data_IF_186194745373
#
_entry.id   IF_186194745373
#
_cell.length_a   1.000
_cell.length_b   1.000
_cell.length_c   1.000
_cell.angle_alpha   90.00
_cell.angle_beta   90.00
_cell.angle_gamma   90.00
#
_symmetry.space_group_name_H-M   'P 1'
#
loop_
_entity.id
_entity.type
_entity.pdbx_description
1 polymer ?
#
# COMPACT_ATOMS: atom_id res chain seq x y z
N UNK A 1 9.82 22.57 -5.75
CA UNK A 1 8.49 23.16 -5.95
C UNK A 1 8.47 24.63 -5.49
N UNK A 2 7.98 25.39 -6.65
CA UNK A 2 8.30 26.67 -6.69
C UNK A 2 6.97 27.56 -5.51
N UNK A 3 7.45 28.22 -4.79
CA UNK A 3 6.84 28.72 -3.54
C UNK A 3 5.41 29.56 -3.87
N UNK A 4 5.14 30.14 -5.13
CA UNK A 4 4.25 31.48 -5.78
C UNK A 4 3.62 30.74 -6.77
N UNK A 5 2.64 29.57 -6.85
CA UNK A 5 1.46 28.97 -7.90
C UNK A 5 0.53 29.36 -6.91
N UNK A 6 -0.65 30.10 -7.42
CA UNK A 6 -1.87 30.69 -6.66
C UNK A 6 -3.27 29.90 -7.89
N UNK A 7 -3.58 29.35 -7.32
CA UNK A 7 -4.78 28.22 -8.01
C UNK A 7 -6.10 29.01 -7.76
N UNK A 8 -7.08 28.99 -8.50
CA UNK A 8 -8.08 29.33 -8.48
C UNK A 8 -8.87 28.59 -8.42
N UNK A 9 -10.18 28.56 -7.32
CA UNK A 9 -11.25 27.47 -7.28
C UNK A 9 -12.59 28.13 -7.21
N UNK A 10 -13.34 27.41 -8.15
CA UNK A 10 -14.88 28.39 -7.90
C UNK A 10 -15.71 28.09 -7.26
N UNK A 11 -16.30 28.94 -6.59
CA UNK A 11 -16.97 28.48 -5.29
C UNK A 11 -18.11 27.18 -5.54
N UNK A 12 -18.77 27.01 -6.52
CA UNK A 12 -19.42 25.70 -6.54
C UNK A 12 -18.34 24.05 -6.60
N UNK A 13 -17.24 24.41 -7.29
CA UNK A 13 -16.35 23.45 -7.04
C UNK A 13 -15.89 23.06 -5.65
N UNK A 14 -15.49 24.73 -5.09
CA UNK A 14 -15.25 24.49 -3.36
C UNK A 14 -16.27 23.31 -2.51
N UNK A 15 -17.34 23.46 -2.93
CA UNK A 15 -18.57 22.40 -2.29
C UNK A 15 -18.21 20.81 -2.55
N UNK A 16 -17.85 20.64 -3.84
CA UNK A 16 -17.36 19.40 -3.96
C UNK A 16 -16.05 18.85 -3.23
N UNK A 17 -15.99 17.38 -3.49
CA UNK A 17 -14.98 16.59 -3.39
C UNK A 17 -13.84 16.90 -4.35
N UNK A 18 -12.70 17.08 -3.32
CA UNK A 18 -11.25 17.79 -4.24
C UNK A 18 -10.87 16.56 -5.16
N UNK A 19 -10.60 17.11 -6.55
CA UNK A 19 -10.52 15.97 -7.67
C UNK A 19 -9.31 15.66 -7.07
N UNK A 20 -8.75 14.62 -7.40
CA UNK A 20 -7.22 13.62 -7.66
C UNK A 20 -6.19 14.61 -7.91
N UNK A 21 -6.60 15.22 -9.05
CA UNK A 21 -5.08 16.18 -9.48
C UNK A 21 -4.93 17.06 -8.40
N UNK A 22 -5.69 17.29 -7.53
CA UNK A 22 -5.51 18.49 -6.60
C UNK A 22 -4.70 18.08 -5.20
N UNK A 23 -4.68 16.90 -5.19
CA UNK A 23 -4.36 16.05 -4.02
C UNK A 23 -3.09 16.34 -3.83
N UNK A 24 -1.89 16.73 -4.75
CA UNK A 24 -0.88 17.30 -4.60
C UNK A 24 -0.19 18.62 -3.77
N UNK A 25 -1.34 19.55 -3.75
CA UNK A 25 -1.43 21.21 -3.47
C UNK A 25 -1.78 20.76 -2.05
N UNK A 26 -3.03 19.73 -1.98
CA UNK A 26 -3.68 19.90 -0.25
C UNK A 26 -2.76 18.89 0.76
N UNK A 27 -2.10 17.85 0.29
CA UNK A 27 -1.68 16.97 0.92
C UNK A 27 0.30 17.18 0.25
N UNK A 28 0.70 17.84 0.54
CA UNK A 28 2.21 18.06 -0.18
C UNK A 28 3.05 16.77 0.09
N UNK A 29 2.55 15.71 0.50
CA UNK A 29 3.33 14.25 0.96
C UNK A 29 2.67 13.70 -0.12
N UNK A 30 2.99 13.02 -1.55
CA UNK A 30 3.16 12.38 -1.80
C UNK A 30 3.04 10.68 -1.50
N UNK A 31 1.66 10.71 -1.15
CA UNK A 31 0.99 9.40 -0.38
C UNK A 31 1.96 8.19 -0.86
N UNK A 32 2.87 8.07 -0.33
CA UNK A 32 3.78 6.26 -0.71
C UNK A 32 2.88 6.12 -1.65
N UNK A 33 3.35 5.28 -2.97
CA UNK A 33 2.50 4.67 -4.11
C UNK A 33 2.46 3.14 -3.23
N UNK A 34 1.25 2.34 -2.86
CA UNK A 34 1.37 1.34 -2.28
C UNK A 34 1.69 0.10 -3.60
N UNK A 35 1.87 0.29 -4.44
CA UNK A 35 2.14 -0.14 -5.38
C UNK A 35 3.28 0.28 -6.68
N UNK A 36 4.47 0.38 -6.69
CA UNK A 36 4.94 0.87 -7.68
C UNK A 36 4.68 0.62 -9.21
N UNK A 37 4.74 1.42 -9.75
CA UNK A 37 4.76 0.94 -11.48
C UNK A 37 5.64 -0.32 -12.42
N UNK A 38 6.57 -0.85 -11.49
CA UNK A 38 7.05 -2.23 -11.90
C UNK A 38 6.09 -3.47 -11.18
N UNK A 39 5.40 -3.40 -10.45
CA UNK A 39 4.44 -4.05 -9.72
C UNK A 39 4.58 -4.09 -8.65
N UNK A 40 6.14 -3.87 -7.86
CA UNK A 40 6.70 -4.49 -6.54
C UNK A 40 5.40 -3.55 -5.35
N UNK A 41 5.60 -4.31 -3.81
CA UNK A 41 4.47 -3.52 -3.25
C UNK A 41 5.27 -3.04 -2.22
N UNK A 42 4.79 -1.74 -1.62
CA UNK A 42 5.70 -0.68 -0.89
C UNK A 42 5.32 -1.16 0.58
N UNK A 43 6.09 -1.86 0.86
CA UNK A 43 5.56 -1.91 2.46
C UNK A 43 5.91 -1.22 3.39
N UNK A 44 6.34 0.18 3.16
CA UNK A 44 6.39 1.18 3.82
C UNK A 44 5.16 1.82 3.98
N UNK A 45 4.73 1.47 3.18
CA UNK A 45 3.28 2.35 2.77
C UNK A 45 2.05 2.22 3.79
N UNK A 46 1.79 3.45 4.53
CA UNK A 46 1.00 3.47 5.45
C UNK A 46 -0.23 3.06 5.55
N UNK A 47 -0.61 2.67 4.33
CA UNK A 47 -1.46 2.22 3.86
C UNK A 47 -1.58 0.86 4.27
N UNK A 48 -0.80 0.27 4.21
CA UNK A 48 -0.33 -1.48 4.23
C UNK A 48 -0.18 -1.67 5.97
N UNK A 49 0.55 -0.66 6.73
CA UNK A 49 0.36 -0.80 8.04
C UNK A 49 -0.32 -1.39 8.80
N UNK A 50 -2.01 -1.55 8.52
CA UNK A 50 -2.63 -2.48 9.40
C UNK A 50 -2.84 -3.89 9.26
N UNK A 51 -1.97 -4.44 7.63
CA UNK A 51 -1.92 -5.60 7.53
C UNK A 51 -0.76 -6.24 8.04
N UNK A 52 0.37 -5.18 8.19
CA UNK A 52 1.68 -5.45 8.82
C UNK A 52 1.86 -5.72 10.39
N UNK A 53 1.13 -4.64 11.04
CA UNK A 53 0.45 -4.92 12.45
C UNK A 53 -0.14 -5.61 13.03
N UNK A 54 -1.04 -6.38 12.41
CA UNK A 54 -1.81 -7.64 12.75
C UNK A 54 -0.75 -8.83 13.23
N UNK A 55 -1.33 -9.49 13.94
CA UNK A 55 -0.73 -10.67 15.07
C UNK A 55 0.33 -11.41 14.00
N UNK A 56 -0.23 -11.92 12.91
CA UNK A 56 0.79 -12.55 11.70
C UNK A 56 1.25 -11.03 10.88
N UNK A 57 1.44 -10.27 11.01
CA UNK A 57 1.83 -9.47 10.26
C UNK A 57 3.46 -9.48 9.56
N UNK A 58 4.18 -9.87 10.66
CA UNK A 58 5.57 -10.65 10.10
C UNK A 58 5.98 -11.06 9.26
N UNK A 59 4.80 -12.13 9.36
CA UNK A 59 4.35 -13.32 8.24
C UNK A 59 4.26 -12.77 6.57
N UNK A 60 3.21 -11.68 6.61
CA UNK A 60 2.95 -11.21 5.37
C UNK A 60 4.10 -10.38 5.19
N UNK A 61 4.83 -9.83 6.18
CA UNK A 61 6.10 -8.69 5.61
C UNK A 61 7.05 -9.96 4.69
N UNK A 62 7.32 -10.86 4.89
CA UNK A 62 8.70 -12.06 4.38
C UNK A 62 7.71 -12.42 3.34
N UNK A 63 6.45 -12.86 3.09
CA UNK A 63 5.43 -12.81 1.46
C UNK A 63 5.56 -11.72 1.08
N UNK A 64 5.61 -10.48 1.41
CA UNK A 64 5.63 -9.61 0.25
C UNK A 64 7.14 -9.10 -0.25
N UNK A 65 8.36 -9.08 0.95
CA UNK A 65 9.43 -9.34 0.67
C UNK A 65 9.75 -10.14 -0.57
N UNK A 66 9.27 -11.35 -0.15
CA UNK A 66 10.01 -12.76 -1.49
C UNK A 66 9.19 -12.08 -2.65
N UNK A 67 8.15 -11.52 -2.61
CA UNK A 67 7.01 -11.30 -3.53
C UNK A 67 7.47 -10.13 -4.76
N UNK A 68 8.08 -9.29 -4.10
CA UNK A 68 9.05 -8.01 -4.64
C UNK A 68 10.52 -8.82 -5.12
N UNK A 69 11.27 -9.78 -4.76
CA UNK A 69 12.07 -10.05 -5.23
C UNK A 69 11.88 -11.49 -6.61
N UNK A 70 11.32 -11.73 -6.28
CA UNK A 70 10.54 -12.97 -7.22
C UNK A 70 10.84 -12.36 -8.87
N UNK A 71 11.04 -13.53 -9.64
CA UNK A 71 11.43 -13.66 -10.91
C UNK A 71 10.32 -14.25 -11.99
N UNK A 72 9.48 -15.11 -11.11
CA UNK A 72 8.97 -16.24 -12.03
C UNK A 72 7.62 -15.28 -12.14
N UNK A 73 7.13 -16.69 -13.29
CA UNK A 73 5.38 -15.59 -14.04
C UNK A 73 4.75 -16.91 -13.69
N UNK A 74 3.76 -16.43 -12.90
CA UNK A 74 3.65 -15.53 -12.40
C UNK A 74 4.29 -15.04 -11.40
N UNK A 75 4.56 -13.51 -11.08
CA UNK A 75 5.01 -13.24 -10.14
C UNK A 75 5.07 -13.72 -8.71
N UNK A 76 5.71 -14.52 -7.38
CA UNK A 76 5.68 -14.96 -6.61
C UNK A 76 5.40 -16.58 -6.53
N UNK A 77 5.66 -16.83 -7.56
CA UNK A 77 5.54 -18.25 -7.40
C UNK A 77 6.25 -19.09 -6.71
N UNK A 78 7.91 -18.96 -6.47
CA UNK A 78 8.84 -19.21 -5.41
C UNK A 78 8.50 -18.64 -4.27
N UNK A 79 7.09 -18.38 -4.04
CA UNK A 79 6.80 -17.54 -2.73
C UNK A 79 5.60 -18.69 -1.54
N UNK A 80 5.56 -19.35 -2.13
CA UNK A 80 4.15 -20.56 -1.74
C UNK A 80 4.18 -20.83 -0.29
N UNK A 81 5.46 -21.04 0.09
CA UNK A 81 5.66 -21.12 1.81
C UNK A 81 5.73 -19.97 2.73
N UNK A 82 6.02 -19.04 2.05
CA UNK A 82 5.85 -17.72 2.80
C UNK A 82 4.34 -16.93 2.82
N UNK A 83 3.47 -17.33 1.93
CA UNK A 83 2.11 -16.86 1.93
C UNK A 83 0.94 -18.22 2.27
N UNK A 84 1.79 -19.36 2.35
CA UNK A 84 0.89 -20.83 2.98
C UNK A 84 1.12 -20.25 5.05
N UNK A 85 2.30 -19.91 4.89
CA UNK A 85 2.75 -19.71 6.65
C UNK A 85 1.66 -18.62 6.99
N UNK A 86 1.44 -17.23 6.26
CA UNK A 86 0.73 -16.58 6.57
C UNK A 86 -0.88 -17.22 6.94
N UNK A 87 -1.10 -17.43 5.70
CA UNK A 87 -2.77 -18.08 5.84
C UNK A 87 -2.74 -19.25 6.85
N UNK A 88 -2.15 -19.93 7.28
CA UNK A 88 -2.15 -20.53 8.12
C UNK A 88 -2.05 -19.94 10.00
N UNK A 89 -1.11 -18.88 9.56
CA UNK A 89 -1.08 -18.06 10.98
C UNK A 89 -2.64 -17.19 10.82
N UNK A 90 -3.06 -16.52 9.88
CA UNK A 90 -4.24 -15.42 10.05
C UNK A 90 -5.45 -16.42 10.06
N UNK A 91 -5.68 -18.00 10.00
CA UNK A 91 -6.57 -18.64 9.86
C UNK A 91 -7.01 -18.93 11.75
N UNK A 92 -5.50 -19.72 11.74
CA UNK A 92 -5.42 -19.89 13.57
C UNK A 92 -5.51 -18.55 14.52
N UNK A 93 -5.27 -17.77 13.90
CA UNK A 93 -5.82 -16.51 14.74
C UNK A 93 -7.36 -15.91 14.75
N UNK A 94 -8.18 -16.15 13.92
CA UNK A 94 -9.12 -15.93 13.64
C UNK A 94 -10.03 -17.13 14.27
N UNK A 95 -9.65 -18.29 13.84
CA UNK A 95 -10.37 -19.38 15.43
C UNK A 95 -10.12 -19.40 16.95
N UNK A 96 -9.16 -18.73 17.55
CA UNK A 96 -8.86 -18.23 18.37
C UNK A 96 -9.77 -17.02 18.82
N UNK A 97 -10.15 -16.47 18.61
CA UNK A 97 -11.27 -14.77 18.70
C UNK A 97 -12.64 -15.39 19.24
#
# INVERSE_FOLDING_TARGET
>A
MSKDEILKLGREEFFKSVKMEYRPYFEPYETPESVYPDGSINIDCTCLHSALAHRCGYLIRDALVCFNASKTTPRGLDCEKEFVAHAICTEEANNKS
#
